data_IF_940681499966
#
_entry.id   IF_940681499966
#
_cell.length_a   1.000
_cell.length_b   1.000
_cell.length_c   1.000
_cell.angle_alpha   90.00
_cell.angle_beta   90.00
_cell.angle_gamma   90.00
#
_symmetry.space_group_name_H-M   'P 1'
#
loop_
_entity.id
_entity.type
_entity.pdbx_description
1 polymer ?
#
# COMPACT_ATOMS: atom_id res chain seq x y z
N UNK A 1 13.53 -12.21 21.01
CA UNK A 1 13.92 -10.71 21.48
C UNK A 1 15.09 -9.90 21.06
N UNK A 2 16.09 -10.23 20.47
CA UNK A 2 17.16 -9.19 20.53
C UNK A 2 16.32 -8.41 18.96
N UNK A 3 15.90 -9.48 18.04
CA UNK A 3 15.77 -8.54 16.49
C UNK A 3 14.57 -7.93 16.77
N UNK A 4 14.13 -8.17 17.85
CA UNK A 4 12.71 -6.94 18.19
C UNK A 4 13.39 -5.91 18.31
N UNK A 5 14.18 -5.85 19.50
CA UNK A 5 14.38 -5.12 20.16
C UNK A 5 15.33 -4.25 19.01
N UNK A 6 16.33 -4.85 18.23
CA UNK A 6 17.03 -4.07 17.20
C UNK A 6 15.89 -3.16 16.10
N UNK A 7 14.85 -3.54 15.77
CA UNK A 7 13.53 -2.88 14.86
C UNK A 7 13.56 -1.79 15.67
N UNK A 8 12.95 -2.36 17.06
CA UNK A 8 12.60 -0.91 18.20
C UNK A 8 13.50 0.38 18.35
N UNK A 9 15.07 0.32 17.71
CA UNK A 9 15.71 0.80 17.84
C UNK A 9 15.90 1.56 16.78
N UNK A 10 16.05 0.45 15.84
CA UNK A 10 15.66 1.37 14.37
C UNK A 10 15.22 2.31 14.31
N UNK A 11 13.46 1.83 14.59
CA UNK A 11 12.31 2.91 14.68
C UNK A 11 12.51 4.37 15.76
N UNK A 12 13.19 3.94 16.94
CA UNK A 12 13.69 5.27 17.66
C UNK A 12 14.60 5.79 16.94
N UNK A 13 15.75 5.86 16.16
CA UNK A 13 16.60 6.50 15.78
C UNK A 13 16.17 7.48 14.66
N UNK A 14 15.41 6.80 13.96
CA UNK A 14 14.96 7.48 12.52
C UNK A 14 13.29 8.23 13.44
N UNK A 15 12.90 8.36 15.14
CA UNK A 15 12.39 9.46 15.25
C UNK A 15 13.52 10.17 15.98
N UNK A 16 14.17 9.96 16.16
CA UNK A 16 15.26 10.56 16.92
C UNK A 16 15.94 11.96 15.65
N UNK A 17 16.04 11.14 14.53
CA UNK A 17 16.88 11.62 13.58
C UNK A 17 15.89 12.84 13.26
N UNK A 18 14.32 12.65 12.76
CA UNK A 18 13.06 13.33 12.37
C UNK A 18 13.08 14.29 13.06
N UNK A 19 13.69 14.37 14.30
CA UNK A 19 13.00 15.58 15.71
C UNK A 19 14.47 16.41 15.41
N UNK A 20 15.59 15.72 15.10
CA UNK A 20 16.78 16.66 15.08
C UNK A 20 16.62 18.06 13.88
N UNK A 21 15.93 17.21 12.66
CA UNK A 21 16.53 18.40 11.46
C UNK A 21 15.63 19.56 11.68
N UNK A 22 14.47 19.42 12.55
CA UNK A 22 13.69 20.63 12.71
C UNK A 22 14.00 21.82 13.51
N UNK A 23 15.43 22.03 14.12
CA UNK A 23 15.41 23.27 15.04
C UNK A 23 16.03 24.14 13.59
N UNK A 24 15.61 24.89 13.33
CA UNK A 24 15.89 26.23 12.57
C UNK A 24 16.76 26.93 13.65
N UNK A 25 18.30 27.81 13.56
CA UNK A 25 18.93 27.71 14.01
C UNK A 25 18.69 29.51 14.21
N UNK A 26 17.43 30.06 15.16
CA UNK A 26 17.40 31.09 14.95
C UNK A 26 18.63 32.38 15.28
N UNK A 27 19.03 33.35 14.30
CA UNK A 27 19.92 34.04 14.77
C UNK A 27 19.73 35.38 15.77
N UNK A 28 20.43 35.28 16.94
CA UNK A 28 20.17 36.56 17.63
C UNK A 28 20.68 37.81 17.08
N UNK A 29 19.54 38.49 16.61
CA UNK A 29 20.40 40.13 16.34
C UNK A 29 21.06 40.24 17.94
N UNK A 30 22.75 41.22 18.32
CA UNK A 30 22.93 41.11 19.06
C UNK A 30 22.69 43.34 18.49
N UNK A 31 22.62 44.16 19.50
CA UNK A 31 22.48 45.13 19.28
C UNK A 31 23.84 45.93 18.75
N UNK A 32 23.40 47.64 17.64
CA UNK A 32 23.56 48.23 17.62
C UNK A 32 24.71 48.82 18.98
N UNK A 33 25.81 49.44 18.88
CA UNK A 33 26.60 50.64 19.60
C UNK A 33 26.94 51.39 18.73
N UNK A 34 27.42 52.91 18.70
CA UNK A 34 27.97 53.81 17.78
C UNK A 34 29.30 54.42 18.61
N UNK A 35 30.18 54.78 18.00
CA UNK A 35 31.05 55.82 18.02
C UNK A 35 31.40 56.35 16.76
N UNK A 36 31.61 57.54 16.63
CA UNK A 36 33.09 58.40 15.85
C UNK A 36 33.39 57.82 15.23
N UNK A 37 33.80 58.25 13.81
CA UNK A 37 34.60 59.53 13.31
C UNK A 37 35.88 59.72 13.34
N UNK A 38 36.38 59.01 12.42
CA UNK A 38 38.23 59.83 12.36
C UNK A 38 38.29 59.46 10.83
N UNK A 39 39.85 60.34 10.37
CA UNK A 39 39.69 61.06 8.65
C UNK A 39 40.05 60.62 7.32
N UNK A 40 39.84 60.81 6.49
CA UNK A 40 39.95 60.29 4.85
C UNK A 40 42.04 60.47 5.15
N UNK A 41 42.66 59.54 4.43
CA UNK A 41 42.95 59.72 2.97
C UNK A 41 43.68 58.70 2.16
N UNK A 42 44.02 58.74 0.95
CA UNK A 42 44.87 58.32 -0.25
C UNK A 42 45.09 56.92 -0.05
N UNK A 43 45.53 55.99 -1.02
CA UNK A 43 45.87 56.53 -2.28
C UNK A 43 45.69 55.51 -3.44
N UNK A 44 46.05 55.61 -5.02
CA UNK A 44 45.38 55.81 -5.82
C UNK A 44 46.63 53.99 -6.38
N UNK A 45 46.36 53.13 -7.35
CA UNK A 45 46.54 52.34 -8.20
C UNK A 45 46.40 51.36 -8.71
N UNK A 46 45.78 50.68 -10.13
CA UNK A 46 46.52 50.85 -11.11
C UNK A 46 47.02 49.25 -11.37
N UNK A 47 46.66 48.46 -12.82
CA UNK A 47 46.94 47.36 -13.07
C UNK A 47 46.16 46.09 -12.67
N UNK A 48 45.15 45.45 -14.11
CA UNK A 48 44.34 44.96 -15.33
C UNK A 48 45.50 43.48 -15.16
N UNK A 49 44.99 42.38 -15.78
CA UNK A 49 44.48 41.14 -16.37
C UNK A 49 43.68 40.11 -16.01
N UNK A 50 42.98 39.98 -16.80
CA UNK A 50 42.63 39.56 -18.14
C UNK A 50 43.52 37.94 -17.93
N UNK A 51 42.39 36.76 -17.86
CA UNK A 51 42.76 35.89 -18.57
C UNK A 51 41.03 35.21 -19.17
N UNK A 52 41.54 34.85 -20.25
CA UNK A 52 40.27 34.58 -20.88
C UNK A 52 40.72 32.59 -21.18
N UNK A 53 40.32 31.79 -21.05
CA UNK A 53 40.11 30.22 -21.59
C UNK A 53 38.52 30.14 -22.14
N UNK A 54 39.02 29.23 -23.55
CA UNK A 54 37.90 29.32 -24.08
C UNK A 54 37.68 28.09 -24.70
N UNK A 55 36.47 27.27 -24.50
CA UNK A 55 36.38 26.25 -25.55
C UNK A 55 36.90 25.12 -26.50
N UNK A 56 36.49 23.43 -25.65
CA UNK A 56 36.69 22.80 -26.81
C UNK A 56 35.17 22.01 -26.67
N UNK A 57 34.63 22.34 -28.06
CA UNK A 57 33.91 20.90 -28.77
C UNK A 57 34.54 20.01 -29.16
N UNK A 58 33.80 18.74 -28.65
CA UNK A 58 34.25 17.43 -29.76
C UNK A 58 32.81 16.98 -29.88
N UNK A 59 32.82 16.41 -31.44
CA UNK A 59 31.12 15.97 -31.90
C UNK A 59 31.86 14.62 -33.14
N UNK A 60 31.62 13.27 -32.62
CA UNK A 60 30.99 12.28 -33.50
C UNK A 60 30.22 11.27 -33.16
N UNK A 61 28.86 10.90 -33.72
CA UNK A 61 28.82 10.04 -34.56
C UNK A 61 29.73 8.99 -35.05
N UNK A 62 29.10 7.59 -34.86
CA UNK A 62 27.98 6.73 -35.78
C UNK A 62 27.96 5.05 -35.05
N UNK A 63 27.02 4.62 -35.39
CA UNK A 63 25.37 4.86 -36.25
C UNK A 63 24.83 2.97 -35.80
N UNK A 64 23.69 3.11 -36.78
CA UNK A 64 22.39 1.75 -36.61
C UNK A 64 23.15 0.92 -36.17
N UNK A 65 22.05 -0.42 -35.78
CA UNK A 65 22.03 -1.86 -36.01
C UNK A 65 20.48 -1.73 -36.38
N UNK A 66 20.11 -2.87 -37.43
CA UNK A 66 18.89 -2.92 -38.18
C UNK A 66 17.92 -3.48 -37.74
N UNK A 67 17.13 -3.35 -37.37
CA UNK A 67 15.56 -4.26 -38.08
C UNK A 67 16.02 -6.02 -38.74
N UNK A 68 15.01 -6.83 -37.64
CA UNK A 68 15.06 -7.50 -38.04
C UNK A 68 13.78 -8.66 -37.89
N UNK A 69 12.75 -8.81 -37.95
CA UNK A 69 11.79 -9.69 -38.11
C UNK A 69 11.23 -10.28 -40.56
N UNK A 70 11.10 -11.32 -40.43
CA UNK A 70 9.81 -12.15 -40.08
C UNK A 70 9.77 -13.74 -39.91
N UNK A 71 9.02 -14.50 -39.72
CA UNK A 71 8.38 -15.96 -40.07
C UNK A 71 9.15 -16.88 -39.55
N UNK A 72 8.53 -17.73 -39.08
CA UNK A 72 7.79 -19.07 -39.43
C UNK A 72 6.62 -19.90 -39.16
N UNK A 73 6.07 -20.49 -39.75
CA UNK A 73 4.37 -21.33 -39.14
C UNK A 73 4.73 -22.66 -39.23
N UNK A 74 3.90 -23.23 -37.89
CA UNK A 74 3.53 -24.86 -38.02
C UNK A 74 2.32 -24.92 -36.51
N UNK A 75 0.95 -24.51 -36.98
CA UNK A 75 0.15 -25.53 -37.57
C UNK A 75 -0.07 -26.93 -36.85
N UNK A 76 -1.37 -27.61 -36.71
CA UNK A 76 -1.77 -28.52 -36.01
C UNK A 76 -2.10 -28.98 -34.52
N UNK A 77 -3.22 -29.43 -34.44
CA UNK A 77 -3.62 -29.47 -32.93
C UNK A 77 -4.75 -29.38 -32.73
N UNK A 78 -5.74 -30.17 -33.16
CA UNK A 78 -7.02 -30.27 -33.45
C UNK A 78 -7.37 -31.61 -32.44
N UNK A 79 -8.19 -31.65 -31.07
CA UNK A 79 -8.72 -32.14 -30.46
C UNK A 79 -10.12 -31.84 -29.96
N UNK A 80 -11.16 -33.34 -30.57
CA UNK A 80 -12.65 -32.40 -30.20
C UNK A 80 -12.45 -33.07 -28.84
N UNK A 81 -13.43 -32.92 -27.80
CA UNK A 81 -13.37 -33.70 -26.72
C UNK A 81 -15.35 -34.28 -26.24
N UNK A 82 -15.76 -34.62 -26.45
CA UNK A 82 -16.83 -35.51 -26.66
C UNK A 82 -17.89 -34.83 -25.59
N UNK A 83 -19.21 -34.62 -25.51
CA UNK A 83 -19.76 -34.68 -24.75
C UNK A 83 -20.45 -35.82 -24.06
N UNK A 84 -20.57 -35.60 -22.66
CA UNK A 84 -21.56 -36.94 -21.80
C UNK A 84 -21.50 -36.29 -20.33
N UNK A 85 -22.53 -35.54 -19.86
CA UNK A 85 -23.35 -35.37 -18.76
C UNK A 85 -24.81 -35.86 -18.75
N UNK A 86 -25.23 -37.22 -18.08
CA UNK A 86 -27.15 -37.36 -17.99
C UNK A 86 -27.48 -36.89 -16.91
N UNK A 87 -28.49 -36.39 -17.51
CA UNK A 87 -29.58 -36.25 -16.33
C UNK A 87 -29.68 -37.23 -15.81
N UNK A 88 -29.84 -37.81 -14.42
CA UNK A 88 -31.07 -38.65 -14.09
C UNK A 88 -32.41 -38.00 -13.83
N UNK A 89 -33.29 -38.06 -14.57
CA UNK A 89 -34.80 -37.74 -14.09
C UNK A 89 -35.95 -38.55 -13.31
N UNK A 90 -36.03 -37.92 -12.09
CA UNK A 90 -36.86 -38.93 -11.17
C UNK A 90 -38.31 -38.77 -11.67
N UNK A 91 -38.43 -39.90 -11.95
CA UNK A 91 -40.16 -40.10 -12.71
C UNK A 91 -40.48 -41.40 -11.22
N UNK A 92 -41.79 -41.01 -10.97
CA UNK A 92 -42.74 -41.52 -10.30
C UNK A 92 -43.59 -42.74 -10.41
N UNK A 93 -43.25 -43.67 -9.68
CA UNK A 93 -44.20 -44.94 -9.96
C UNK A 93 -45.39 -44.23 -8.49
N UNK A 94 -46.75 -44.71 -8.63
CA UNK A 94 -47.78 -44.95 -7.62
C UNK A 94 -48.35 -45.78 -7.72
N UNK A 95 -48.91 -47.01 -7.06
CA UNK A 95 -49.28 -47.99 -6.62
C UNK A 95 -50.14 -48.00 -5.14
N UNK A 96 -51.14 -47.61 -5.30
CA UNK A 96 -52.52 -48.03 -4.96
C UNK A 96 -53.08 -49.18 -4.25
N UNK A 97 -54.02 -48.70 -3.57
CA UNK A 97 -54.99 -49.09 -1.98
C UNK A 97 -54.49 -50.78 -2.13
N UNK A 98 -54.39 -51.19 -1.07
CA UNK A 98 -55.32 -52.61 -0.40
C UNK A 98 -55.75 -52.45 0.98
N UNK A 99 -57.65 -53.03 1.37
CA UNK A 99 -57.99 -52.19 2.31
C UNK A 99 -57.88 -53.41 3.38
N UNK A 100 -58.23 -53.31 5.04
CA UNK A 100 -58.57 -54.88 5.78
C UNK A 100 -57.72 -55.93 6.21
N UNK A 101 -57.01 -54.87 7.57
CA UNK A 101 -57.52 -56.27 8.57
C UNK A 101 -57.21 -55.94 9.82
N UNK A 102 -57.83 -55.47 10.85
CA UNK A 102 -58.14 -55.43 12.29
C UNK A 102 -56.74 -55.47 13.35
N UNK A 103 -55.94 -54.71 13.82
CA UNK A 103 -54.93 -55.29 14.60
C UNK A 103 -54.60 -53.38 15.53
N UNK A 104 -55.41 -54.77 16.72
CA UNK A 104 -54.98 -54.18 18.33
C UNK A 104 -54.80 -52.55 18.56
N UNK A 105 -55.10 -51.95 19.25
CA UNK A 105 -54.76 -50.93 20.13
C UNK A 105 -53.97 -51.43 20.87
N UNK A 106 -52.09 -51.25 20.69
CA UNK A 106 -51.28 -51.03 21.87
C UNK A 106 -50.60 -49.74 21.74
N UNK A 107 -50.32 -49.36 23.15
CA UNK A 107 -49.80 -48.21 23.72
C UNK A 107 -48.00 -48.76 22.99
N UNK A 108 -47.91 -48.38 21.64
CA UNK A 108 -46.28 -47.95 21.88
C UNK A 108 -45.67 -47.16 22.29
N UNK A 109 -45.15 -47.22 23.69
CA UNK A 109 -43.95 -47.07 24.04
C UNK A 109 -43.52 -46.34 23.05
N UNK A 110 -43.12 -45.18 23.20
CA UNK A 110 -41.99 -45.42 21.81
C UNK A 110 -40.81 -44.49 22.81
N UNK A 111 -40.21 -46.00 22.77
CA UNK A 111 -39.25 -46.56 23.14
C UNK A 111 -37.83 -45.20 22.57
N UNK A 112 -37.63 -44.41 22.88
CA UNK A 112 -36.54 -43.84 22.21
C UNK A 112 -35.60 -43.90 22.36
N UNK A 113 -35.03 -44.87 21.65
CA UNK A 113 -33.72 -45.64 21.32
C UNK A 113 -32.65 -44.01 21.04
N UNK A 114 -32.34 -43.85 22.03
CA UNK A 114 -31.04 -42.77 21.81
C UNK A 114 -29.67 -43.76 21.90
N UNK A 115 -29.73 -43.47 20.30
CA UNK A 115 -28.28 -43.85 19.49
C UNK A 115 -27.45 -43.11 20.08
N UNK A 116 -26.86 -43.74 21.30
CA UNK A 116 -25.62 -42.71 21.73
C UNK A 116 -24.32 -43.73 20.55
N UNK A 117 -23.82 -42.39 19.67
CA UNK A 117 -23.21 -42.59 19.17
C UNK A 117 -21.79 -42.96 19.73
N UNK A 118 -21.14 -44.43 19.37
CA UNK A 118 -20.15 -44.35 20.46
C UNK A 118 -18.70 -43.33 20.54
N UNK A 119 -18.15 -42.93 21.40
CA UNK A 119 -16.92 -41.67 21.46
C UNK A 119 -16.06 -41.93 20.36
N UNK A 120 -16.14 -42.95 19.64
CA UNK A 120 -15.05 -43.87 18.78
C UNK A 120 -15.45 -43.54 17.30
N UNK A 121 -16.80 -42.55 17.28
CA UNK A 121 -16.87 -42.01 16.16
C UNK A 121 -17.43 -40.53 15.87
N UNK A 122 -17.10 -40.12 17.22
CA UNK A 122 -16.53 -38.78 16.83
C UNK A 122 -15.47 -38.91 15.98
N UNK A 123 -15.21 -37.79 14.97
CA UNK A 123 -14.15 -37.52 13.67
C UNK A 123 -13.30 -37.19 14.65
N UNK A 124 -12.04 -37.40 14.83
CA UNK A 124 -11.19 -36.53 15.68
C UNK A 124 -11.00 -35.11 15.02
N UNK A 125 -11.17 -34.50 15.86
CA UNK A 125 -11.14 -32.62 15.79
C UNK A 125 -9.56 -32.64 14.95
N UNK A 126 -9.92 -32.44 13.37
CA UNK A 126 -8.62 -32.25 12.90
C UNK A 126 -7.59 -31.22 13.32
N UNK A 127 -6.66 -30.68 14.24
CA UNK A 127 -6.09 -30.17 15.21
C UNK A 127 -6.08 -28.95 14.37
N UNK A 128 -6.88 -27.96 14.86
CA UNK A 128 -7.37 -26.71 14.30
C UNK A 128 -6.35 -26.03 13.90
N UNK A 129 -6.49 -25.68 12.74
CA UNK A 129 -5.57 -25.31 11.09
C UNK A 129 -5.09 -23.56 12.15
N UNK A 130 -3.90 -23.25 12.48
CA UNK A 130 -3.52 -22.18 13.27
C UNK A 130 -3.57 -21.26 11.78
N UNK A 131 -4.81 -20.46 11.52
CA UNK A 131 -4.83 -19.40 10.19
C UNK A 131 -4.56 -18.47 11.55
N UNK A 132 -3.81 -17.44 10.96
CA UNK A 132 -3.33 -16.11 11.76
C UNK A 132 -3.25 -14.71 11.17
N UNK A 133 -4.50 -13.81 11.23
CA UNK A 133 -4.37 -13.12 10.18
C UNK A 133 -3.13 -11.76 10.44
N UNK A 134 -2.76 -11.25 8.97
CA UNK A 134 -1.44 -10.50 8.67
C UNK A 134 -2.03 -9.45 8.00
N UNK A 135 -1.19 -8.08 8.61
CA UNK A 135 -1.38 -7.39 7.76
C UNK A 135 -1.74 -7.06 6.10
N UNK A 136 -2.10 -6.02 5.75
CA UNK A 136 -2.24 -5.76 4.11
C UNK A 136 -3.58 -7.02 3.59
N UNK A 137 -4.37 -7.27 4.20
CA UNK A 137 -5.39 -8.34 3.97
C UNK A 137 -4.77 -9.55 3.82
N UNK A 138 -4.14 -9.65 4.70
CA UNK A 138 -3.13 -11.23 4.27
C UNK A 138 -3.58 -12.38 5.54
N UNK A 139 -3.07 -13.82 5.53
CA UNK A 139 -3.33 -14.94 6.70
C UNK A 139 -1.89 -15.38 6.89
N UNK A 140 -1.65 -15.96 7.99
CA UNK A 140 -0.52 -17.21 7.55
C UNK A 140 -1.54 -18.23 7.40
N UNK A 141 -1.06 -18.59 6.35
CA UNK A 141 -1.31 -19.94 5.87
C UNK A 141 -1.05 -21.37 6.45
N UNK A 142 0.51 -21.77 6.88
CA UNK A 142 1.68 -22.28 6.31
C UNK A 142 2.17 -23.15 5.16
N UNK A 143 0.92 -23.64 4.65
CA UNK A 143 1.00 -23.84 2.66
C UNK A 143 -0.33 -23.34 2.27
N UNK A 144 -0.58 -23.48 1.25
CA UNK A 144 -1.32 -23.00 -0.13
C UNK A 144 -0.99 -21.57 -0.58
N UNK A 145 -2.35 -21.05 -0.56
CA UNK A 145 -2.67 -19.94 -1.53
C UNK A 145 -3.62 -18.85 -0.84
N UNK A 146 -3.08 -17.49 -0.41
CA UNK A 146 -3.88 -16.62 0.32
C UNK A 146 -4.05 -15.35 -0.88
N UNK A 147 -5.71 -15.17 -0.84
CA UNK A 147 -5.81 -13.42 -1.59
C UNK A 147 -6.89 -12.92 -0.87
N UNK A 148 -6.10 -11.28 -0.74
CA UNK A 148 -6.36 -10.32 0.11
C UNK A 148 -7.20 -9.31 -1.12
N UNK A 149 -8.38 -8.92 -0.71
CA UNK A 149 -8.96 -7.36 -1.05
C UNK A 149 -9.25 -6.86 -0.26
N UNK A 150 -9.40 -5.26 -0.34
CA UNK A 150 -9.17 -4.02 0.62
C UNK A 150 -9.27 -3.03 -0.56
N UNK A 151 -10.56 -2.09 0.45
CA UNK A 151 -10.97 -1.02 -0.30
C UNK A 151 -11.45 -0.05 0.85
N UNK A 152 -10.46 1.24 0.83
CA UNK A 152 -10.47 2.30 1.90
C UNK A 152 -10.71 3.91 1.53
N UNK A 153 -9.91 4.63 2.71
CA UNK A 153 -9.98 6.05 2.09
C UNK A 153 -8.33 6.83 2.58
N UNK A 154 -7.66 7.09 1.81
CA UNK A 154 -6.43 7.84 2.26
C UNK A 154 -6.70 9.53 2.18
N UNK A 155 -5.90 9.85 3.30
CA UNK A 155 -5.59 11.45 3.41
C UNK A 155 -4.64 11.73 3.46
N UNK A 156 -3.49 12.43 2.59
CA UNK A 156 -2.44 12.84 2.16
C UNK A 156 -1.60 14.13 3.35
N UNK A 157 -2.61 14.90 3.45
CA UNK A 157 -2.37 16.07 4.34
C UNK A 157 -4.03 16.73 5.23
N UNK A 158 -4.17 17.33 5.97
CA UNK A 158 -5.07 17.86 6.74
C UNK A 158 -5.52 18.73 5.96
N UNK A 159 -5.36 19.15 4.87
CA UNK A 159 -5.90 20.35 3.36
C UNK A 159 -5.93 19.59 2.47
N UNK A 160 -5.44 18.00 2.07
CA UNK A 160 -6.01 17.90 0.70
C UNK A 160 -7.77 16.95 0.67
N UNK A 161 -8.23 16.40 0.04
CA UNK A 161 -9.39 15.81 -0.55
C UNK A 161 -8.99 14.34 -0.01
N UNK A 162 -9.82 13.77 0.43
CA UNK A 162 -9.82 11.93 0.64
C UNK A 162 -9.88 11.54 -0.95
N UNK A 163 -9.05 10.70 -0.70
CA UNK A 163 -9.16 9.38 -2.26
C UNK A 163 -9.88 8.53 -2.14
N UNK A 164 -10.16 7.40 -2.53
CA UNK A 164 -10.76 6.57 -2.56
C UNK A 164 -9.49 5.57 -2.88
N UNK A 165 -9.18 4.27 -2.38
CA UNK A 165 -8.06 3.01 -2.35
C UNK A 165 -8.41 2.02 -2.52
N UNK A 166 -8.09 1.27 -3.34
CA UNK A 166 -8.25 -0.47 -3.54
C UNK A 166 -7.11 -0.91 -3.40
N UNK A 167 -7.37 -2.13 -3.06
CA UNK A 167 -5.78 -2.94 -2.60
C UNK A 167 -6.47 -4.29 -3.16
N UNK A 168 -5.73 -5.09 -3.68
CA UNK A 168 -5.59 -6.70 -3.97
C UNK A 168 -4.06 -7.04 -3.95
N UNK A 169 -4.40 -8.49 -2.84
CA UNK A 169 -3.07 -8.80 -3.05
C UNK A 169 -3.16 -10.12 -3.07
N UNK A 170 -1.75 -11.36 -3.62
CA UNK A 170 -1.80 -12.77 -4.02
C UNK A 170 -0.41 -13.07 -3.26
N UNK A 171 -0.56 -14.16 -2.05
CA UNK A 171 0.15 -14.53 -1.55
C UNK A 171 0.45 -16.18 -1.76
N UNK A 172 1.65 -16.72 -1.83
CA UNK A 172 2.04 -18.59 -2.00
C UNK A 172 2.99 -18.57 -0.91
N UNK A 173 2.75 -19.26 0.14
CA UNK A 173 3.23 -19.59 0.99
C UNK A 173 3.50 -21.35 0.53
N UNK A 174 5.35 -21.22 -0.09
CA UNK A 174 5.82 -22.33 -0.37
C UNK A 174 6.11 -23.05 1.11
N UNK A 175 6.38 -22.67 2.18
CA UNK A 175 6.85 -23.31 3.50
C UNK A 175 6.36 -22.52 4.58
N UNK A 176 6.19 -23.26 5.63
CA UNK A 176 5.89 -22.79 7.00
C UNK A 176 6.64 -21.58 7.15
N UNK A 177 7.72 -21.39 6.94
CA UNK A 177 8.69 -20.15 6.91
C UNK A 177 9.24 -19.46 5.74
N UNK A 178 8.62 -19.40 4.85
CA UNK A 178 8.27 -18.90 3.42
C UNK A 178 7.49 -18.37 2.71
N UNK A 179 6.87 -17.13 2.55
CA UNK A 179 5.82 -16.81 1.58
C UNK A 179 6.27 -15.98 0.11
N UNK A 180 5.82 -15.52 -0.33
CA UNK A 180 6.10 -15.00 -1.81
C UNK A 180 4.74 -14.34 -2.17
N UNK A 181 4.62 -13.43 -2.14
CA UNK A 181 3.68 -12.65 -2.96
C UNK A 181 3.43 -11.45 -3.41
N UNK A 182 2.54 -11.09 -4.32
CA UNK A 182 2.19 -9.70 -5.00
C UNK A 182 0.90 -9.16 -5.17
N UNK A 183 1.23 -7.54 -4.21
CA UNK A 183 0.08 -6.78 -3.69
C UNK A 183 0.25 -5.58 -4.82
N UNK A 184 -1.22 -5.25 -5.61
CA UNK A 184 -1.26 -4.06 -6.29
C UNK A 184 -1.99 -3.28 -5.45
N UNK A 185 -2.03 -1.78 -5.50
CA UNK A 185 -2.76 -0.75 -4.68
C UNK A 185 -3.18 0.19 -6.21
N UNK A 186 -4.55 0.68 -5.62
CA UNK A 186 -4.68 1.61 -6.71
C UNK A 186 -5.45 2.77 -6.11
N UNK A 187 -5.19 4.25 -6.37
CA UNK A 187 -5.79 5.40 -5.72
C UNK A 187 -6.67 5.81 -6.52
N UNK A 188 -7.98 6.77 -6.03
CA UNK A 188 -8.83 7.71 -7.28
C UNK A 188 -9.08 8.01 -6.69
N UNK A 189 -9.53 9.59 -6.76
CA UNK A 189 -10.56 10.21 -6.86
C UNK A 189 -10.27 12.00 -7.00
N UNK A 190 -10.97 12.72 -6.77
CA UNK A 190 -10.35 14.17 -6.64
C UNK A 190 -9.29 14.82 -5.46
N UNK A 191 -8.11 14.99 -5.84
CA UNK A 191 -7.03 16.00 -4.93
C UNK A 191 -7.91 17.25 -4.53
N UNK A 192 -8.12 17.59 -5.58
CA UNK A 192 -8.46 19.49 -4.98
C UNK A 192 -9.66 19.14 -6.20
N UNK A 193 -10.16 20.56 -6.36
CA UNK A 193 -11.72 21.03 -7.06
C UNK A 193 -11.29 20.62 -9.12
N UNK A 194 -10.17 21.11 -9.36
CA UNK A 194 -9.62 21.28 -11.03
C UNK A 194 -9.31 19.75 -11.05
N UNK A 195 -8.49 18.79 -9.83
CA UNK A 195 -7.74 17.89 -9.95
C UNK A 195 -8.45 16.35 -9.93
N UNK A 196 -8.51 15.72 -10.36
CA UNK A 196 -8.43 14.24 -10.35
C UNK A 196 -7.56 13.11 -10.54
N UNK A 197 -7.27 12.78 -9.42
CA UNK A 197 -5.78 11.66 -9.08
C UNK A 197 -5.86 10.31 -9.84
N UNK A 198 -5.26 9.25 -10.68
CA UNK A 198 -5.29 8.15 -10.67
C UNK A 198 -3.93 7.19 -10.38
N UNK A 199 -3.78 6.83 -9.64
CA UNK A 199 -2.08 6.14 -9.52
C UNK A 199 -2.53 4.88 -8.45
N UNK A 200 -1.36 4.08 -9.23
CA UNK A 200 -1.24 2.68 -9.29
C UNK A 200 0.27 2.25 -8.57
N UNK A 201 0.18 1.21 -7.82
CA UNK A 201 1.55 0.99 -7.05
C UNK A 201 1.54 -1.08 -6.97
N UNK A 202 2.00 -1.58 -7.82
CA UNK A 202 3.03 -2.55 -7.68
C UNK A 202 3.82 -3.02 -6.64
N UNK A 203 3.73 -3.82 -5.75
CA UNK A 203 4.67 -4.52 -5.46
C UNK A 203 5.03 -6.17 -5.17
N UNK A 204 6.19 -6.74 -5.44
CA UNK A 204 6.23 -8.07 -5.10
C UNK A 204 7.25 -7.98 -3.44
N UNK A 205 6.58 -9.16 -2.91
CA UNK A 205 7.08 -9.17 -1.20
C UNK A 205 7.55 -10.60 -1.36
N UNK A 206 8.86 -10.94 -0.56
CA UNK A 206 8.94 -12.20 0.16
C UNK A 206 9.18 -11.79 1.54
N UNK A 207 8.70 -12.90 2.55
CA UNK A 207 7.86 -12.85 3.52
C UNK A 207 8.84 -13.85 4.32
N UNK A 208 9.77 -14.26 5.63
CA UNK A 208 10.32 -15.32 5.78
C UNK A 208 9.56 -15.00 7.53
N UNK A 209 8.64 -16.08 7.93
CA UNK A 209 7.99 -16.20 8.79
C UNK A 209 8.24 -16.94 10.23
N UNK A 210 7.58 -16.35 11.03
CA UNK A 210 8.37 -17.73 12.71
C UNK A 210 6.93 -17.59 13.45
N UNK A 211 6.21 -18.70 13.60
CA UNK A 211 4.91 -18.67 13.90
C UNK A 211 5.40 -19.42 15.55
N UNK A 212 4.16 -18.97 16.36
CA UNK A 212 4.13 -19.78 17.68
C UNK A 212 2.66 -19.72 17.66
N UNK A 213 2.18 -20.39 19.20
CA UNK A 213 1.06 -20.93 19.16
C UNK A 213 -0.09 -19.45 19.14
N UNK A 214 -0.63 -19.40 18.11
CA UNK A 214 -1.46 -18.15 18.50
C UNK A 214 -1.02 -16.99 17.48
N UNK A 215 -0.06 -16.92 16.99
CA UNK A 215 0.92 -15.71 17.12
C UNK A 215 1.76 -15.95 15.78
N UNK A 216 1.96 -14.91 15.00
CA UNK A 216 2.88 -15.37 13.52
C UNK A 216 4.06 -13.53 13.56
N UNK A 217 4.44 -13.82 13.26
CA UNK A 217 6.06 -13.11 13.32
C UNK A 217 6.74 -12.92 11.64
N UNK A 218 6.20 -12.22 11.06
CA UNK A 218 7.70 -11.88 9.44
C UNK A 218 8.33 -10.98 9.76
N UNK A 219 9.34 -11.46 8.54
CA UNK A 219 10.69 -10.30 7.96
C UNK A 219 10.76 -10.39 6.46
N UNK A 220 10.28 -9.48 5.66
CA UNK A 220 10.21 -9.78 4.52
C UNK A 220 11.22 -8.35 3.32
N UNK A 221 11.62 -8.61 2.26
CA UNK A 221 11.76 -7.69 1.63
C UNK A 221 10.59 -7.57 0.95
N UNK A 222 10.97 -6.56 -0.17
CA UNK A 222 9.93 -5.99 -0.62
C UNK A 222 10.51 -5.23 -2.27
N UNK A 223 9.78 -5.59 -3.58
CA UNK A 223 10.43 -4.39 -4.80
C UNK A 223 8.90 -3.96 -5.02
N UNK A 224 9.21 -2.38 -5.21
CA UNK A 224 7.85 -1.85 -5.61
C UNK A 224 8.18 -0.95 -7.47
N UNK A 225 7.27 -1.35 -7.55
CA UNK A 225 6.86 -0.42 -9.04
C UNK A 225 5.81 0.26 -9.04
N UNK A 226 6.40 1.76 -9.50
CA UNK A 226 5.12 2.85 -9.62
C UNK A 226 4.77 3.09 -11.30
N UNK A 227 3.88 3.37 -11.87
CA UNK A 227 3.93 3.21 -12.96
C UNK A 227 3.39 4.55 -13.47
N UNK A 228 2.87 5.26 -12.68
CA UNK A 228 2.15 6.93 -13.39
C UNK A 228 3.66 7.77 -13.18
N UNK A 229 4.63 8.40 -14.15
CA UNK A 229 5.16 9.36 -14.70
C UNK A 229 4.30 10.58 -14.03
N UNK A 230 4.19 10.44 -12.95
CA UNK A 230 3.85 12.31 -12.87
C UNK A 230 4.49 13.62 -13.04
N UNK A 231 5.76 13.14 -13.63
CA UNK A 231 6.61 14.25 -14.43
C UNK A 231 5.48 15.09 -15.34
N UNK A 232 4.83 14.44 -16.73
CA UNK A 232 4.11 15.03 -17.19
C UNK A 232 3.04 16.02 -16.53
N UNK A 233 2.03 15.16 -15.06
CA UNK A 233 1.35 15.80 -14.41
C UNK A 233 1.25 17.05 -13.87
N UNK A 234 2.56 17.03 -13.51
CA UNK A 234 3.74 17.95 -12.60
C UNK A 234 3.83 19.35 -13.31
N UNK A 235 3.77 19.21 -15.06
CA UNK A 235 4.21 20.48 -15.96
C UNK A 235 2.75 20.99 -16.29
N UNK A 236 1.72 20.21 -16.01
CA UNK A 236 0.47 20.68 -16.72
C UNK A 236 -0.05 21.14 -15.53
N UNK A 237 -0.02 20.65 -14.53
CA UNK A 237 0.17 21.68 -12.43
C UNK A 237 0.39 23.10 -12.97
N UNK A 238 1.77 23.31 -13.41
CA UNK A 238 2.20 24.13 -13.56
C UNK A 238 2.31 25.47 -14.43
N UNK A 239 1.50 24.79 -15.27
CA UNK A 239 1.28 25.22 -16.71
C UNK A 239 0.00 25.41 -16.73
N UNK A 240 -1.53 25.14 -16.07
CA UNK A 240 -1.95 25.57 -15.96
C UNK A 240 -2.43 26.44 -14.92
N UNK A 241 -1.94 26.19 -13.59
CA UNK A 241 -1.92 27.05 -12.67
C UNK A 241 -1.07 28.64 -13.43
N UNK A 242 -0.19 28.83 -14.55
CA UNK A 242 0.34 30.23 -14.87
C UNK A 242 -0.82 30.31 -15.74
N UNK A 243 -1.43 29.93 -16.64
CA UNK A 243 -3.07 30.48 -17.31
C UNK A 243 -3.82 31.03 -16.78
N UNK A 244 -4.34 30.37 -15.64
CA UNK A 244 -5.31 31.13 -14.83
C UNK A 244 -5.15 32.37 -14.50
N UNK A 245 -3.41 32.61 -13.94
CA UNK A 245 -2.39 33.86 -13.87
C UNK A 245 -2.99 34.96 -14.50
N UNK A 246 -2.78 34.40 -15.93
CA UNK A 246 -2.19 35.26 -16.90
C UNK A 246 -3.61 35.74 -17.71
N UNK A 247 -5.23 35.51 -17.44
CA UNK A 247 -6.32 35.82 -17.91
C UNK A 247 -7.46 36.82 -17.00
N UNK A 248 -6.60 36.73 -16.03
CA UNK A 248 -7.36 37.69 -14.51
C UNK A 248 -6.45 39.57 -14.18
N UNK A 249 -5.57 39.05 -15.29
CA UNK A 249 -4.51 40.52 -15.04
C UNK A 249 -4.99 41.17 -16.31
N UNK A 250 -5.76 42.08 -15.91
CA UNK A 250 -6.57 42.88 -17.25
C UNK A 250 -5.01 43.88 -17.45
N UNK A 251 -4.29 43.65 -19.00
CA UNK A 251 -3.28 44.10 -19.61
C UNK A 251 -2.80 45.81 -19.82
N UNK A 252 -3.51 46.31 -19.03
CA UNK A 252 -3.33 48.15 -18.75
C UNK A 252 -3.25 48.89 -17.58
N UNK A 253 -1.82 49.48 -17.64
CA UNK A 253 -1.13 49.70 -16.31
C UNK A 253 -1.09 49.16 -15.37
N UNK A 254 0.56 48.87 -15.14
CA UNK A 254 1.23 49.40 -14.45
C UNK A 254 2.67 49.42 -14.75
N UNK A 255 3.29 50.37 -16.10
CA UNK A 255 5.18 50.04 -16.04
C UNK A 255 5.43 50.62 -14.70
N UNK A 256 6.83 50.50 -14.04
CA UNK A 256 7.59 51.00 -13.01
C UNK A 256 6.86 50.62 -11.67
N UNK A 257 7.38 49.44 -11.03
CA UNK A 257 7.76 49.47 -9.36
C UNK A 257 8.29 48.27 -9.30
N UNK A 258 9.52 48.02 -10.31
CA UNK A 258 10.62 46.66 -10.36
C UNK A 258 11.39 46.67 -8.93
N UNK A 259 11.18 46.28 -7.94
CA UNK A 259 12.03 46.61 -6.97
C UNK A 259 10.90 46.25 -5.19
N UNK A 260 11.48 44.78 -4.81
CA UNK A 260 10.89 44.91 -3.36
C UNK A 260 9.83 44.80 -2.48
N UNK A 261 8.74 43.57 -3.05
CA UNK A 261 8.41 43.07 -2.41
C UNK A 261 7.97 41.82 -2.57
N UNK A 262 9.23 40.66 -2.43
CA UNK A 262 8.70 39.34 -1.54
C UNK A 262 7.79 39.41 0.03
N UNK A 263 6.87 38.45 0.10
CA UNK A 263 5.98 38.79 1.47
C UNK A 263 5.14 39.23 1.40
N UNK A 264 3.64 38.93 1.28
CA UNK A 264 2.39 39.46 0.90
C UNK A 264 1.55 38.52 0.18
N UNK A 265 0.57 37.54 1.36
CA UNK A 265 -0.68 37.56 1.15
C UNK A 265 -1.23 36.79 0.43
N UNK A 266 -0.30 35.87 -0.72
CA UNK A 266 -1.33 34.89 -1.94
C UNK A 266 -0.20 33.18 -1.45
N UNK A 267 0.19 33.22 -0.63
CA UNK A 267 1.27 32.36 -0.55
C UNK A 267 0.52 30.74 0.83
N UNK A 268 -0.16 30.73 1.00
CA UNK A 268 -1.56 29.53 1.92
C UNK A 268 -1.23 28.62 0.85
N UNK A 269 -2.34 28.91 0.16
CA UNK A 269 -2.67 27.82 -0.86
C UNK A 269 -1.39 27.06 -1.65
N UNK A 270 -1.25 28.34 -2.44
CA UNK A 270 0.15 27.18 -3.48
C UNK A 270 1.38 26.92 -2.75
N UNK A 271 0.71 27.07 -1.47
CA UNK A 271 2.12 26.36 -0.67
C UNK A 271 1.55 24.22 -0.41
N UNK A 272 0.07 24.90 0.23
CA UNK A 272 -0.53 23.24 0.25
C UNK A 272 -0.70 22.83 -0.88
N UNK A 273 -1.23 23.04 -1.88
CA UNK A 273 -1.31 22.91 -3.16
C UNK A 273 -0.04 21.84 -3.63
N UNK A 274 1.26 22.50 -3.27
CA UNK A 274 2.06 21.79 -3.39
C UNK A 274 2.67 20.79 -2.55
N UNK A 275 1.95 20.63 -1.18
CA UNK A 275 2.58 19.35 -0.63
C UNK A 275 1.46 18.57 -0.52
N UNK A 276 0.23 18.51 -0.87
CA UNK A 276 -0.41 17.45 -1.28
C UNK A 276 0.16 16.58 -2.61
N UNK A 277 0.70 17.29 -3.61
CA UNK A 277 0.83 16.21 -5.02
C UNK A 277 2.02 15.53 -4.23
N UNK A 278 2.96 16.33 -3.45
CA UNK A 278 4.47 15.22 -3.06
C UNK A 278 4.23 14.74 -1.88
N UNK A 279 2.84 14.50 -1.53
CA UNK A 279 2.39 12.72 -0.82
C UNK A 279 2.02 12.33 -1.38
N UNK A 280 2.00 12.00 -2.56
CA UNK A 280 1.84 10.91 -3.92
C UNK A 280 2.97 10.33 -4.49
N UNK A 281 3.35 9.24 -4.93
CA UNK A 281 4.22 8.90 -5.72
C UNK A 281 5.49 8.25 -5.35
N UNK A 282 6.16 7.43 -4.90
CA UNK A 282 7.70 6.98 -4.74
C UNK A 282 8.07 6.49 -6.58
N UNK A 283 7.81 7.85 -7.34
CA UNK A 283 8.17 7.63 -8.96
C UNK A 283 9.16 6.65 -9.82
N UNK A 284 8.26 5.49 -10.26
CA UNK A 284 9.26 4.37 -10.67
C UNK A 284 9.53 3.61 -9.42
N UNK A 285 10.53 2.44 -9.20
CA UNK A 285 11.13 1.54 -8.90
C UNK A 285 11.61 1.92 -7.38
N UNK A 286 10.97 0.84 -5.94
CA UNK A 286 11.58 0.89 -4.77
C UNK A 286 11.85 -0.58 -4.32
N UNK A 287 12.73 -0.29 -3.32
CA UNK A 287 13.35 -1.52 -2.75
C UNK A 287 13.29 -1.28 -1.21
N UNK A 288 12.45 -2.40 -0.63
CA UNK A 288 12.09 -2.26 0.85
C UNK A 288 12.01 -3.24 1.88
N UNK A 289 12.02 -2.94 3.07
CA UNK A 289 11.90 -3.97 4.44
C UNK A 289 10.86 -3.93 4.96
N UNK A 290 9.80 -4.94 5.10
CA UNK A 290 8.53 -5.00 6.11
C UNK A 290 9.12 -5.79 7.63
N UNK A 291 8.42 -5.58 8.02
CA UNK A 291 8.45 -6.64 9.75
C UNK A 291 6.93 -6.38 10.13
N UNK A 292 6.37 -7.36 10.19
CA UNK A 292 5.05 -7.79 10.55
C UNK A 292 4.99 -8.71 11.72
N UNK A 293 3.32 -8.65 12.23
CA UNK A 293 2.88 -9.74 13.48
C UNK A 293 1.79 -9.96 13.04
N UNK A 294 0.86 -11.26 13.48
CA UNK A 294 -0.48 -11.48 13.59
C UNK A 294 -0.79 -11.84 15.03
N UNK A 295 -1.78 -11.72 15.83
CA UNK A 295 -1.58 -12.52 17.05
C UNK A 295 -3.51 -13.00 17.05
N UNK A 296 -3.70 -14.17 17.23
CA UNK A 296 -5.05 -14.90 17.45
C UNK A 296 -5.69 -14.64 18.94
N UNK A 297 -5.87 -13.79 19.41
CA UNK A 297 -7.19 -13.29 20.52
C UNK A 297 -7.67 -14.04 21.21
N UNK A 298 -8.47 -14.41 20.01
CA UNK A 298 -9.45 -16.06 19.84
C UNK A 298 -9.82 -15.97 18.78
N UNK A 299 -10.72 -17.44 18.60
CA UNK A 299 -11.19 -18.08 17.84
C UNK A 299 -11.84 -17.09 16.85
N UNK A 300 -12.85 -16.06 17.04
CA UNK A 300 -13.05 -14.88 16.26
C UNK A 300 -12.38 -13.77 16.26
N UNK A 301 -11.00 -13.21 16.72
CA UNK A 301 -10.16 -12.23 17.02
C UNK A 301 -9.24 -12.20 16.67
N UNK A 302 -8.21 -11.51 15.94
CA UNK A 302 -7.19 -11.31 16.19
C UNK A 302 -6.56 -10.14 15.71
N UNK A 303 -5.43 -9.52 16.54
CA UNK A 303 -4.60 -8.38 15.83
C UNK A 303 -3.82 -8.14 15.21
N UNK A 304 -3.42 -7.05 14.48
CA UNK A 304 -1.78 -7.30 13.60
C UNK A 304 -1.49 -5.94 13.27
N UNK A 305 0.12 -6.21 12.72
CA UNK A 305 0.40 -4.65 12.75
C UNK A 305 1.85 -4.89 11.86
N UNK A 306 1.95 -4.09 10.78
CA UNK A 306 3.28 -4.19 10.62
C UNK A 306 3.69 -2.87 10.35
N UNK A 307 5.32 -2.44 10.09
CA UNK A 307 6.23 -1.60 10.25
C UNK A 307 6.93 -1.82 8.64
N UNK A 308 6.91 -0.83 7.97
CA UNK A 308 7.36 -1.22 6.41
C UNK A 308 8.64 0.22 6.30
N UNK A 309 9.68 0.15 5.56
CA UNK A 309 10.59 1.24 4.87
C UNK A 309 11.20 0.78 3.70
N UNK A 310 10.63 1.94 3.01
CA UNK A 310 11.27 1.72 1.49
C UNK A 310 12.01 2.89 0.85
N UNK A 311 12.69 2.71 0.02
CA UNK A 311 14.15 3.41 -0.72
C UNK A 311 13.34 3.14 -1.96
N UNK A 312 13.36 4.54 -2.29
CA UNK A 312 12.98 4.58 -4.16
C UNK A 312 14.22 5.42 -4.15
N UNK A 313 14.67 4.75 -6.15
CA UNK A 313 15.97 5.08 -6.64
C UNK A 313 15.96 7.16 -7.17
N UNK A 314 14.85 7.62 -6.79
CA UNK A 314 14.77 8.66 -6.47
C UNK A 314 15.42 9.90 -5.59
N UNK A 315 15.45 9.35 -4.67
CA UNK A 315 16.13 9.84 -3.07
C UNK A 315 15.10 9.59 -2.43
N UNK A 316 13.70 9.31 -2.91
CA UNK A 316 12.64 9.53 -1.67
C UNK A 316 12.72 8.21 -0.78
N UNK A 317 12.29 8.26 0.62
CA UNK A 317 12.12 7.32 1.45
C UNK A 317 10.53 7.45 2.10
N UNK A 318 10.24 6.02 2.46
CA UNK A 318 8.70 6.23 2.57
C UNK A 318 8.66 5.05 3.63
N UNK A 319 8.35 5.93 4.99
CA UNK A 319 8.14 4.84 6.64
C UNK A 319 6.53 4.42 6.50
N UNK A 320 5.99 3.41 6.47
CA UNK A 320 4.82 2.88 7.05
C UNK A 320 4.57 1.99 8.19
N UNK A 321 3.49 2.24 8.96
CA UNK A 321 2.87 1.46 10.20
C UNK A 321 1.49 1.46 9.86
N UNK A 322 1.12 -0.06 9.98
CA UNK A 322 0.00 -0.20 9.62
C UNK A 322 -0.91 -1.70 10.57
N UNK A 323 -1.32 -0.83 11.88
CA UNK A 323 -2.27 -1.32 13.03
C UNK A 323 -2.94 -1.83 12.18
N UNK A 324 -4.05 -3.21 12.47
CA UNK A 324 -5.17 -3.71 12.32
C UNK A 324 -5.87 -4.76 13.34
N UNK A 325 -7.06 -4.86 13.64
CA UNK A 325 -7.89 -5.66 14.06
C UNK A 325 -8.83 -6.46 12.68
N UNK A 326 -9.04 -8.24 13.07
CA UNK A 326 -9.14 -8.90 11.98
C UNK A 326 -10.41 -10.26 12.78
N UNK A 327 -11.47 -10.13 11.94
CA UNK A 327 -12.00 -10.90 12.43
C UNK A 327 -12.67 -12.59 11.65
N UNK A 328 -12.15 -13.77 12.59
CA UNK A 328 -12.21 -14.96 11.63
C UNK A 328 -13.76 -15.15 11.36
N UNK A 329 -13.95 -14.88 9.71
CA UNK A 329 -15.34 -15.20 9.30
C UNK A 329 -14.93 -16.73 9.12
N UNK A 330 -14.42 -17.64 8.60
CA UNK A 330 -14.63 -19.02 8.78
C UNK A 330 -15.17 -19.59 9.96
N UNK A 331 -15.09 -18.97 11.33
CA UNK A 331 -15.36 -19.77 12.56
C UNK A 331 -16.90 -19.61 12.87
N UNK A 332 -17.36 -18.82 11.42
CA UNK A 332 -18.87 -18.62 11.49
C UNK A 332 -19.46 -18.75 10.24
N UNK A 333 -18.83 -19.16 9.62
CA UNK A 333 -19.21 -19.28 8.24
C UNK A 333 -19.07 -20.65 8.24
N UNK A 334 -20.23 -21.47 7.42
CA UNK A 334 -20.13 -22.99 7.72
C UNK A 334 -19.76 -23.51 6.62
N UNK A 335 -19.76 -22.93 5.35
CA UNK A 335 -19.20 -23.05 4.47
C UNK A 335 -17.59 -22.83 3.76
N UNK A 336 -16.98 -21.70 4.40
CA UNK A 336 -15.80 -21.10 4.55
C UNK A 336 -14.80 -22.66 5.57
N UNK A 337 -15.78 -22.29 6.76
CA UNK A 337 -14.92 -23.88 7.39
C UNK A 337 -14.70 -25.10 7.07
N UNK A 338 -15.55 -25.60 5.94
CA UNK A 338 -15.41 -26.56 5.21
C UNK A 338 -14.82 -26.94 4.04
N UNK A 339 -14.41 -25.26 3.35
CA UNK A 339 -14.18 -25.33 2.05
C UNK A 339 -12.72 -24.36 1.68
N UNK A 340 -12.55 -23.51 3.10
CA UNK A 340 -11.37 -22.64 2.95
C UNK A 340 -10.42 -23.15 4.54
N UNK A 341 -9.01 -23.03 3.77
CA UNK A 341 -7.91 -22.54 5.19
C UNK A 341 -7.84 -21.59 6.04
N UNK A 342 -8.74 -20.46 5.45
CA UNK A 342 -8.81 -19.33 6.77
C UNK A 342 -9.88 -18.12 5.50
N UNK A 343 -10.25 -17.26 6.35
CA UNK A 343 -11.29 -16.36 5.89
C UNK A 343 -11.41 -15.14 6.68
N UNK A 344 -10.80 -13.78 6.77
CA UNK A 344 -10.54 -12.94 7.70
C UNK A 344 -11.24 -11.77 7.33
N UNK A 345 -12.28 -10.89 8.39
CA UNK A 345 -12.46 -9.11 7.72
C UNK A 345 -11.21 -9.01 8.61
N UNK A 346 -10.81 -7.94 7.78
CA UNK A 346 -9.95 -6.71 8.14
C UNK A 346 -10.26 -5.68 8.25
N UNK A 347 -9.80 -4.81 9.36
CA UNK A 347 -9.88 -2.90 9.81
C UNK A 347 -8.78 -2.83 9.52
N UNK A 348 -7.98 -1.83 9.12
CA UNK A 348 -6.49 -1.73 9.03
C UNK A 348 -6.56 -0.08 8.80
N UNK A 349 -5.87 0.53 9.65
CA UNK A 349 -5.03 1.83 9.26
C UNK A 349 -3.71 2.01 9.18
N UNK A 350 -3.48 2.70 8.24
CA UNK A 350 -1.59 2.87 7.64
C UNK A 350 -1.61 4.21 7.59
N UNK A 351 -0.56 4.59 8.83
CA UNK A 351 -0.39 5.63 9.29
C UNK A 351 1.61 5.90 8.09
N UNK A 352 1.73 6.94 7.01
CA UNK A 352 2.94 6.93 6.13
C UNK A 352 3.30 8.38 6.25
N UNK A 353 4.74 8.28 6.15
CA UNK A 353 5.27 9.27 5.81
C UNK A 353 7.22 9.11 5.23
N UNK A 354 6.46 10.46 4.25
CA UNK A 354 7.51 10.41 3.19
C UNK A 354 8.70 11.86 4.30
N UNK A 355 10.28 11.31 3.54
CA UNK A 355 11.29 11.89 4.00
C UNK A 355 12.04 12.62 2.64
N UNK A 356 12.71 13.55 2.42
CA UNK A 356 13.58 14.08 1.25
C UNK A 356 12.32 14.40 0.57
N UNK A 357 11.30 14.29 0.62
CA UNK A 357 10.57 15.19 -0.19
C UNK A 357 9.97 16.63 0.28
N UNK A 358 10.44 17.04 1.22
CA UNK A 358 10.26 18.51 2.11
C UNK A 358 8.60 18.62 2.60
N UNK A 359 8.34 17.22 2.53
CA UNK A 359 6.58 17.52 3.26
C UNK A 359 7.11 16.74 5.00
N UNK A 360 6.50 17.49 5.74
CA UNK A 360 6.69 17.10 7.29
C UNK A 360 5.78 16.41 7.70
N UNK A 361 3.91 16.09 7.39
CA UNK A 361 3.40 15.43 7.85
C UNK A 361 3.09 14.06 7.67
N UNK A 362 2.06 13.47 8.18
CA UNK A 362 1.87 12.18 8.24
C UNK A 362 0.49 11.99 7.37
N UNK A 363 0.28 11.35 6.39
CA UNK A 363 -0.82 10.93 5.57
C UNK A 363 -1.31 9.56 6.32
N UNK A 364 -2.71 9.39 6.31
CA UNK A 364 -3.40 8.42 7.20
C UNK A 364 -4.23 7.37 5.95
N UNK A 365 -4.59 6.67 5.92
CA UNK A 365 -5.62 5.80 5.50
C UNK A 365 -6.23 4.83 6.18
N UNK A 366 -7.36 4.27 6.15
CA UNK A 366 -8.10 3.24 6.68
C UNK A 366 -8.52 2.11 5.79
N UNK A 367 -8.70 1.11 5.85
CA UNK A 367 -9.26 0.07 4.89
C UNK A 367 -9.85 -0.88 5.56
N UNK A 368 -11.04 -1.28 5.22
CA UNK A 368 -11.92 -2.62 5.54
C UNK A 368 -11.50 -3.79 4.22
N UNK A 369 -10.85 -4.93 4.88
CA UNK A 369 -10.69 -6.08 4.36
C UNK A 369 -10.86 -7.29 4.30
N UNK A 370 -11.32 -7.78 3.01
CA UNK A 370 -11.49 -9.30 2.89
C UNK A 370 -9.99 -10.60 2.80
N UNK A 371 -10.15 -11.41 3.09
CA UNK A 371 -8.81 -12.55 2.93
C UNK A 371 -9.34 -14.04 2.75
N UNK A 372 -9.10 -14.37 2.02
CA UNK A 372 -9.62 -15.73 1.36
C UNK A 372 -8.33 -17.09 1.49
N UNK A 373 -8.14 -17.98 2.27
CA UNK A 373 -7.09 -18.74 2.32
C UNK A 373 -7.54 -20.22 1.51
N UNK A 374 -7.04 -20.91 0.74
CA UNK A 374 -7.21 -22.02 -0.16
C UNK A 374 -6.26 -23.06 0.05
#
# INVERSE_FOLDING_TARGET
MRILFLVLLLILNVYAEAKGSGTVRSGSKAKKAKSEVVTKKSTTSKSAKSRKTASRKASQKTANLDTATPESATLSGTTDVSTNFANPAISATSVADTAIESEIVRDTIVDTVYVIMPESARAQEKPKGYNIPLPHQSAYLKDGISVGIGAGLFKASDDCDCLGVWQGQFEYHYRDYVTGGFDVRFFGGTLDRDMMLMYQRYRLNVKFHKSFTGADFYAGAMLGLETTDLSEFRKELKDGVRRNRSDEVDSSKVAELDSLSEEGESSQNAVSEKNCEKMFSLDGFTLGVEVGMGVALSRYLGLMGSASYEFNFSWAQLVSFSPGIAFNVQEIWPWGRNNLRSTWVSFEMIFQRYFNRGVGEWAVAGFVGLQFGI
#
